data_IF_352649235172
#
_entry.id   IF_352649235172
#
_cell.length_a   1.000
_cell.length_b   1.000
_cell.length_c   1.000
_cell.angle_alpha   90.00
_cell.angle_beta   90.00
_cell.angle_gamma   90.00
#
_symmetry.space_group_name_H-M   'P 1'
#
loop_
_entity.id
_entity.type
_entity.pdbx_description
1 polymer ?
#
# COMPACT_ATOMS: atom_id res chain seq x y z
N UNK A 1 12.69 -0.63 17.63
CA UNK A 1 13.40 -0.53 16.43
C UNK A 1 13.10 1.29 15.59
N UNK A 2 13.39 2.31 16.75
CA UNK A 2 13.40 3.50 16.12
C UNK A 2 14.47 3.75 15.15
N UNK A 3 14.72 4.48 14.31
CA UNK A 3 15.42 3.68 12.84
C UNK A 3 15.52 3.80 11.53
N UNK A 4 14.37 3.63 10.44
CA UNK A 4 14.01 3.89 9.58
C UNK A 4 13.38 5.42 9.48
N UNK A 5 13.77 6.51 8.91
CA UNK A 5 12.76 7.76 8.49
C UNK A 5 11.67 7.01 7.24
N UNK A 6 10.97 7.81 7.56
CA UNK A 6 9.13 7.70 6.69
C UNK A 6 9.22 6.37 5.80
N UNK A 7 8.93 5.53 6.20
CA UNK A 7 8.99 3.99 5.29
C UNK A 7 7.44 4.23 4.53
N UNK A 8 8.26 4.63 3.27
CA UNK A 8 7.53 5.27 2.03
C UNK A 8 6.60 3.96 2.18
N UNK A 9 6.64 2.76 1.96
CA UNK A 9 5.82 1.39 1.44
C UNK A 9 5.38 1.59 2.25
N UNK A 10 4.94 1.63 4.02
CA UNK A 10 3.87 1.69 5.18
C UNK A 10 3.45 2.99 4.79
N UNK A 11 3.64 4.38 3.97
CA UNK A 11 3.16 5.39 3.92
C UNK A 11 2.24 5.49 2.90
N UNK A 12 2.58 4.75 1.37
CA UNK A 12 1.87 4.17 0.89
C UNK A 12 0.58 3.16 1.09
N UNK A 13 1.03 2.12 1.57
CA UNK A 13 0.26 1.09 2.12
C UNK A 13 -1.04 1.86 3.31
N UNK A 14 -0.73 2.96 3.93
CA UNK A 14 -1.81 3.57 4.87
C UNK A 14 -3.02 4.44 3.73
N UNK A 15 -2.12 5.16 3.01
CA UNK A 15 -2.80 5.69 1.75
C UNK A 15 -3.38 4.88 0.93
N UNK A 16 -3.11 3.74 0.61
CA UNK A 16 -3.43 3.02 -0.25
C UNK A 16 -5.17 2.48 0.10
N UNK A 17 -5.20 2.12 1.84
CA UNK A 17 -5.92 1.24 2.62
C UNK A 17 -7.00 2.59 2.63
N UNK A 18 -6.63 3.93 2.79
CA UNK A 18 -7.28 4.84 2.62
C UNK A 18 -8.50 5.32 1.52
N UNK A 19 -7.61 5.23 0.03
CA UNK A 19 -7.80 5.56 -0.70
C UNK A 19 -9.10 4.61 -1.30
N UNK A 20 -8.73 3.16 -0.48
CA UNK A 20 -10.04 1.81 -1.07
C UNK A 20 -9.54 1.24 -2.06
N UNK A 21 -7.94 1.12 -2.27
CA UNK A 21 -7.06 0.57 -3.47
C UNK A 21 -6.85 -0.60 -2.88
N UNK A 22 -6.16 -0.49 -1.54
CA UNK A 22 -6.08 -1.99 -1.09
C UNK A 22 -7.25 -1.95 0.24
N UNK A 23 -7.72 -3.41 0.10
CA UNK A 23 -8.82 -3.80 0.93
C UNK A 23 -8.13 -4.38 2.23
N UNK A 24 -8.44 -4.43 3.23
CA UNK A 24 -7.75 -4.94 4.64
C UNK A 24 -9.11 -5.78 5.29
N UNK A 25 -8.96 -6.71 5.18
CA UNK A 25 -9.62 -8.32 5.75
C UNK A 25 -9.43 -8.47 6.90
N UNK A 26 -9.00 -7.62 8.23
CA UNK A 26 -8.33 -8.31 9.74
C UNK A 26 -7.26 -7.93 9.02
N UNK A 27 -6.37 -9.07 9.51
CA UNK A 27 -5.31 -9.10 9.53
C UNK A 27 -4.58 -9.11 7.83
N UNK A 28 -5.19 -9.13 7.18
CA UNK A 28 -5.18 -9.76 5.91
C UNK A 28 -5.21 -8.36 5.07
N UNK A 29 -4.33 -8.62 3.87
CA UNK A 29 -4.48 -7.34 2.89
C UNK A 29 -4.15 -8.15 1.32
N UNK A 30 -5.39 -6.64 0.63
CA UNK A 30 -5.57 -7.73 -0.41
C UNK A 30 -5.37 -6.44 -1.53
N UNK A 31 -4.90 -6.53 -3.05
CA UNK A 31 -5.02 -5.24 -3.53
C UNK A 31 -5.78 -5.90 -4.75
N UNK A 32 -6.71 -5.53 -5.38
CA UNK A 32 -7.27 -5.56 -6.71
C UNK A 32 -7.20 -6.99 -6.74
N UNK A 33 -8.01 -7.59 -5.29
CA UNK A 33 -8.75 -9.32 -5.51
C UNK A 33 -7.60 -10.20 -5.23
N UNK A 34 -6.32 -10.09 -5.17
CA UNK A 34 -4.96 -10.54 -4.59
C UNK A 34 -4.52 -10.38 -3.45
N UNK A 35 -4.38 -11.24 -2.68
CA UNK A 35 -4.23 -11.24 -1.41
C UNK A 35 -2.47 -11.45 -1.21
N UNK A 36 -2.13 -9.63 -0.42
CA UNK A 36 -0.92 -9.66 -0.73
C UNK A 36 0.26 -9.31 0.03
N UNK A 37 -0.32 -9.92 1.58
CA UNK A 37 0.29 -10.60 2.85
C UNK A 37 -0.56 -10.35 4.24
N UNK A 38 -0.31 -11.15 5.29
CA UNK A 38 -0.75 -10.68 6.18
C UNK A 38 0.06 -9.79 7.15
N UNK A 39 -0.63 -8.44 7.81
CA UNK A 39 0.08 -7.89 8.73
C UNK A 39 0.50 -6.47 7.63
N UNK A 40 1.06 -5.52 8.27
CA UNK A 40 1.44 -4.09 7.77
C UNK A 40 3.14 -4.48 6.99
N UNK A 41 3.86 -5.41 7.66
CA UNK A 41 5.23 -6.02 7.71
C UNK A 41 5.02 -6.59 6.35
N UNK A 42 4.24 -7.50 6.33
CA UNK A 42 4.98 -8.59 5.00
C UNK A 42 4.33 -7.71 3.95
N UNK A 43 3.48 -6.92 3.73
CA UNK A 43 2.77 -6.15 2.83
C UNK A 43 4.19 -5.07 2.43
N UNK A 44 4.88 -4.36 3.28
CA UNK A 44 5.58 -3.69 3.40
C UNK A 44 7.13 -3.86 2.59
N UNK A 45 7.46 -5.37 2.74
CA UNK A 45 7.89 -6.28 1.90
C UNK A 45 7.99 -6.54 0.70
N UNK A 46 6.96 -7.09 0.50
CA UNK A 46 6.02 -7.18 -0.73
C UNK A 46 5.70 -5.78 -1.72
N UNK A 47 5.63 -4.84 -1.19
CA UNK A 47 5.69 -3.88 -2.17
C UNK A 47 7.12 -3.31 -2.42
N UNK A 48 8.29 -3.35 -1.26
CA UNK A 48 9.71 -3.22 -1.15
C UNK A 48 10.31 -3.71 -2.82
N UNK A 49 10.03 -5.84 -2.24
CA UNK A 49 10.62 -6.55 -3.63
C UNK A 49 9.69 -5.97 -4.83
N UNK A 50 8.57 -5.92 -4.48
CA UNK A 50 7.53 -5.34 -6.31
C UNK A 50 7.63 -4.08 -6.38
N UNK A 51 8.67 -3.11 -6.62
CA UNK A 51 8.81 -1.85 -7.13
C UNK A 51 7.62 -1.35 -8.16
N UNK A 52 7.15 -2.43 -8.95
CA UNK A 52 6.13 -2.53 -10.12
C UNK A 52 4.80 -1.75 -9.58
N UNK A 53 4.25 -2.70 -8.23
CA UNK A 53 3.26 -2.87 -7.87
C UNK A 53 3.54 -1.56 -6.79
N UNK A 54 4.31 -1.20 -6.20
CA UNK A 54 4.25 0.08 -6.12
C UNK A 54 4.07 1.25 -6.30
N UNK A 55 4.73 1.14 -7.74
CA UNK A 55 4.46 2.39 -8.76
C UNK A 55 2.81 2.51 -8.83
N UNK A 56 2.55 1.26 -9.81
CA UNK A 56 1.05 1.36 -9.86
C UNK A 56 -0.08 1.75 -8.74
N UNK A 57 -0.22 0.97 -7.39
CA UNK A 57 -0.58 1.21 -6.39
C UNK A 57 -0.09 3.28 -6.37
N UNK A 58 0.69 3.72 -6.03
CA UNK A 58 1.30 5.10 -6.08
C UNK A 58 0.19 6.19 -6.94
N UNK A 59 0.28 5.73 -8.21
CA UNK A 59 -0.33 6.45 -9.92
C UNK A 59 -1.41 5.72 -9.31
N UNK A 60 -2.24 5.24 -8.64
CA UNK A 60 -3.60 4.60 -8.49
C UNK A 60 -4.31 5.90 -7.25
N UNK A 61 -3.80 5.80 -6.48
CA UNK A 61 -3.31 6.51 -5.17
C UNK A 61 -3.43 8.29 -6.03
N UNK A 62 -2.57 8.52 -5.85
CA UNK A 62 -2.37 10.07 -6.94
C UNK A 62 -3.70 10.01 -7.86
N UNK A 63 -4.42 9.67 -8.52
CA UNK A 63 -5.59 9.78 -9.55
C UNK A 63 -6.52 9.87 -8.67
N UNK A 64 -6.69 8.97 -7.20
CA UNK A 64 -8.02 9.19 -7.07
C UNK A 64 -7.61 10.60 -6.39
N UNK A 65 -6.90 10.68 -5.78
CA UNK A 65 -6.31 12.44 -5.03
C UNK A 65 -6.69 13.25 -6.16
N UNK A 66 -6.14 13.70 -6.76
CA UNK A 66 -6.39 14.41 -8.20
C UNK A 66 -7.87 14.13 -8.88
N UNK A 67 -8.67 13.43 -8.87
CA UNK A 67 -9.88 13.30 -9.70
C UNK A 67 -10.86 13.83 -8.41
N UNK A 68 -10.09 13.69 -7.25
CA UNK A 68 -11.32 14.23 -6.10
C UNK A 68 -11.32 16.09 -5.77
N UNK A 69 -10.87 16.58 -7.17
CA UNK A 69 -11.01 18.30 -7.18
C UNK A 69 -12.23 18.19 -8.22
#
# INVERSE_FOLDING_TARGET
MYGKGINIYLETLELGIKSKIIEKSGIWYSYNGKKIGQGKIQVTNFLKENSKIFTEINEKIREILIKKK
#
